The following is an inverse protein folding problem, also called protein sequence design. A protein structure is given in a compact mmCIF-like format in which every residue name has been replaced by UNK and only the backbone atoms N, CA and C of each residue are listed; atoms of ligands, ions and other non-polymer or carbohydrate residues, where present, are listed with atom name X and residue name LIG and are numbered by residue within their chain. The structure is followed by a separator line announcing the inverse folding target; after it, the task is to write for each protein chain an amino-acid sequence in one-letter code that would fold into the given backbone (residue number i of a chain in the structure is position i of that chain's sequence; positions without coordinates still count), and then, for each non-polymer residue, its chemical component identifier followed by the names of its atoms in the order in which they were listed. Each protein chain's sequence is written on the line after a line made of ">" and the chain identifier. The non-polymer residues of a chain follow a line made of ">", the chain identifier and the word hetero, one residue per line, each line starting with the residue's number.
data_IF_525505434221
#
_entry.id   IF_525505434221
#
_cell.length_a   1.000
_cell.length_b   1.000
_cell.length_c   1.000
_cell.angle_alpha   90.00
_cell.angle_beta   90.00
_cell.angle_gamma   90.00
#
_symmetry.space_group_name_H-M   'P 1'
#
loop_
_entity.id
_entity.type
_entity.pdbx_description
1 polymer ?
#
# COMPACT_ATOMS: atom_id res chain seq x y z
N UNK A 1 36.61 -29.36 32.55
CA UNK A 1 37.47 -30.55 32.73
C UNK A 1 38.56 -30.27 33.80
N UNK A 2 39.79 -29.73 32.38
CA UNK A 2 40.92 -29.28 33.26
C UNK A 2 40.90 -28.91 34.48
N UNK A 3 40.17 -27.19 34.58
CA UNK A 3 40.21 -26.80 35.69
C UNK A 3 39.28 -27.19 37.01
N UNK A 4 38.55 -28.06 36.66
CA UNK A 4 38.06 -28.73 37.95
C UNK A 4 39.10 -29.66 38.20
N UNK A 5 39.91 -30.87 37.72
CA UNK A 5 41.00 -31.49 37.84
C UNK A 5 42.42 -30.90 38.82
N UNK A 6 42.42 -29.64 38.34
CA UNK A 6 43.41 -28.74 38.62
C UNK A 6 43.19 -27.84 40.61
N UNK A 7 41.56 -27.01 40.30
CA UNK A 7 41.06 -27.13 41.76
C UNK A 7 40.75 -28.15 42.59
N UNK A 8 40.32 -29.59 42.25
CA UNK A 8 40.55 -30.43 43.22
C UNK A 8 41.89 -30.56 44.00
N UNK A 9 42.85 -30.95 43.07
CA UNK A 9 44.26 -31.82 43.26
C UNK A 9 44.95 -30.39 44.17
N UNK A 10 44.46 -29.20 43.90
CA UNK A 10 45.14 -28.04 44.91
C UNK A 10 44.48 -27.89 46.21
N UNK A 11 43.41 -28.39 45.96
CA UNK A 11 42.51 -28.86 47.53
C UNK A 11 43.21 -30.01 48.15
N UNK A 12 43.11 -30.83 47.69
CA UNK A 12 43.84 -31.83 47.96
C UNK A 12 45.22 -32.00 48.62
N UNK A 13 46.23 -30.94 48.37
CA UNK A 13 47.39 -30.54 48.40
C UNK A 13 47.27 -29.62 49.39
N UNK A 14 46.18 -28.51 49.79
CA UNK A 14 46.18 -27.79 50.69
C UNK A 14 45.48 -28.44 51.86
N UNK A 15 44.96 -29.47 51.68
CA UNK A 15 44.14 -30.16 52.96
C UNK A 15 45.13 -31.33 53.69
N UNK A 16 46.29 -31.49 52.70
CA UNK A 16 47.68 -32.81 53.02
C UNK A 16 48.09 -31.83 53.81
N UNK A 17 48.56 -30.66 53.43
CA UNK A 17 49.69 -29.25 54.31
C UNK A 17 49.31 -29.04 55.45
N UNK A 18 47.54 -28.96 55.79
CA UNK A 18 46.88 -28.91 56.66
C UNK A 18 46.73 -29.89 57.85
N UNK A 19 46.84 -31.16 57.15
CA UNK A 19 47.07 -32.36 57.98
C UNK A 19 48.41 -32.75 58.61
N UNK A 20 49.52 -32.24 57.99
CA UNK A 20 50.83 -32.43 58.15
C UNK A 20 51.06 -31.46 59.27
N UNK A 21 51.13 -30.14 59.06
CA UNK A 21 51.44 -28.84 59.96
C UNK A 21 50.94 -28.67 61.30
N UNK A 22 50.29 -29.49 62.07
CA UNK A 22 50.30 -29.54 63.54
C UNK A 22 50.94 -30.91 64.07
N UNK A 23 51.42 -31.89 63.51
CA UNK A 23 52.14 -32.91 64.08
C UNK A 23 53.50 -32.50 64.37
N UNK A 24 54.01 -31.15 63.76
CA UNK A 24 55.30 -30.34 63.47
C UNK A 24 55.19 -29.33 64.86
N UNK A 25 53.98 -29.02 65.27
CA UNK A 25 53.79 -27.67 66.29
C UNK A 25 53.07 -28.90 67.61
N UNK A 26 53.95 -29.24 68.15
CA UNK A 26 53.80 -29.60 69.64
C UNK A 26 52.82 -29.47 70.67
N UNK A 27 51.70 -28.26 70.31
CA UNK A 27 50.74 -27.52 71.43
C UNK A 27 49.59 -27.50 70.79
N UNK A 28 48.83 -28.67 71.23
CA UNK A 28 47.30 -29.12 70.99
C UNK A 28 46.37 -28.46 71.39
N UNK A 29 45.59 -27.26 70.54
CA UNK A 29 44.73 -26.40 71.37
C UNK A 29 43.40 -27.22 70.95
N UNK A 30 42.82 -27.21 72.21
CA UNK A 30 41.26 -27.94 72.48
C UNK A 30 40.34 -26.92 71.69
N UNK A 31 39.15 -27.64 71.27
CA UNK A 31 37.79 -27.02 71.66
C UNK A 31 36.59 -27.91 72.02
N UNK A 32 36.13 -27.39 73.11
CA UNK A 32 34.30 -28.09 73.58
C UNK A 32 33.37 -26.88 72.85
N UNK A 33 32.65 -28.23 72.33
CA UNK A 33 31.55 -27.27 72.19
C UNK A 33 30.18 -28.28 72.64
N UNK A 34 29.57 -27.47 74.05
CA UNK A 34 28.59 -27.91 74.60
C UNK A 34 27.38 -27.62 74.31
N UNK A 35 26.45 -28.30 74.03
CA UNK A 35 24.97 -27.82 73.47
C UNK A 35 23.91 -28.79 74.46
N UNK A 36 23.81 -28.08 75.43
CA UNK A 36 23.04 -29.22 76.77
C UNK A 36 23.58 -30.29 77.28
N UNK A 37 23.47 -31.52 77.03
CA UNK A 37 23.70 -32.89 77.27
C UNK A 37 25.04 -33.14 76.53
N UNK A 38 24.95 -32.84 75.31
CA UNK A 38 25.81 -32.72 74.43
C UNK A 38 27.20 -32.66 74.58
N UNK A 39 28.38 -33.22 74.67
CA UNK A 39 29.69 -31.79 74.78
C UNK A 39 30.48 -33.21 73.52
N UNK A 40 30.78 -32.36 73.00
CA UNK A 40 32.15 -33.05 71.67
C UNK A 40 33.25 -32.39 71.99
N UNK A 41 34.45 -32.62 72.57
CA UNK A 41 35.56 -32.86 72.63
C UNK A 41 36.07 -32.78 71.30
N UNK A 42 37.31 -31.60 70.77
CA UNK A 42 37.83 -31.83 69.64
C UNK A 42 39.07 -31.29 69.92
N UNK A 43 40.04 -31.52 68.81
CA UNK A 43 40.92 -30.81 69.13
C UNK A 43 40.95 -29.40 67.69
N UNK A 44 41.64 -28.11 67.70
CA UNK A 44 41.83 -27.64 66.42
C UNK A 44 41.35 -27.65 65.07
N UNK A 45 42.58 -28.79 64.79
CA UNK A 45 42.85 -29.35 63.72
C UNK A 45 41.73 -30.20 63.37
N UNK A 46 40.98 -31.14 64.06
CA UNK A 46 39.77 -32.16 63.95
C UNK A 46 38.14 -30.48 63.51
N UNK A 47 38.55 -29.38 64.38
CA UNK A 47 37.54 -28.54 63.86
C UNK A 47 37.65 -27.66 62.45
N UNK A 48 38.77 -27.73 62.10
CA UNK A 48 38.88 -27.27 60.68
C UNK A 48 39.16 -28.14 59.62
N UNK A 49 39.20 -29.02 59.65
CA UNK A 49 38.82 -30.49 58.54
C UNK A 49 36.90 -31.09 58.55
N UNK A 50 36.53 -31.21 59.86
CA UNK A 50 35.28 -30.53 60.06
C UNK A 50 34.39 -29.49 59.17
N UNK A 51 34.98 -27.94 59.38
CA UNK A 51 34.23 -27.59 58.66
C UNK A 51 34.97 -27.43 57.16
N UNK A 52 36.02 -27.68 56.36
CA UNK A 52 36.28 -27.79 55.12
C UNK A 52 35.18 -29.19 54.35
N UNK A 53 35.15 -30.14 55.02
CA UNK A 53 34.47 -31.49 54.73
C UNK A 53 32.99 -30.58 54.80
N UNK A 54 32.46 -29.82 55.54
CA UNK A 54 30.70 -29.75 56.04
C UNK A 54 31.14 -28.49 54.51
N UNK A 55 31.54 -27.77 53.91
CA UNK A 55 31.70 -26.76 52.66
C UNK A 55 31.86 -27.68 51.68
N UNK A 56 32.79 -28.62 51.93
CA UNK A 56 32.66 -29.64 50.29
C UNK A 56 31.24 -29.88 50.25
N UNK A 57 30.70 -30.46 51.17
CA UNK A 57 29.17 -31.54 51.21
C UNK A 57 28.42 -30.07 50.65
N UNK A 58 28.39 -29.26 50.96
CA UNK A 58 27.47 -28.14 51.18
C UNK A 58 27.82 -27.70 49.69
N UNK A 59 28.75 -27.41 49.17
CA UNK A 59 28.98 -27.08 47.40
C UNK A 59 28.21 -28.32 46.44
N UNK A 60 28.48 -29.52 46.85
CA UNK A 60 28.09 -30.28 46.19
C UNK A 60 26.69 -30.72 46.01
N UNK A 61 26.52 -30.76 47.37
CA UNK A 61 25.00 -30.59 46.91
C UNK A 61 23.91 -29.24 46.39
N UNK A 62 24.74 -27.94 46.45
CA UNK A 62 24.21 -27.28 46.14
C UNK A 62 24.29 -27.30 44.55
N UNK A 63 25.37 -28.17 44.23
CA UNK A 63 25.89 -28.40 42.82
C UNK A 63 24.50 -29.46 42.09
N UNK A 64 24.36 -30.33 43.10
CA UNK A 64 23.13 -31.54 42.58
C UNK A 64 21.65 -30.42 42.51
N UNK A 65 21.79 -29.46 43.53
CA UNK A 65 20.28 -29.16 43.21
C UNK A 65 20.22 -28.18 41.83
N UNK A 66 21.07 -27.77 41.34
CA UNK A 66 21.50 -26.57 40.58
C UNK A 66 21.46 -27.36 39.42
N UNK A 67 21.70 -28.84 39.02
CA UNK A 67 21.84 -29.82 38.23
C UNK A 67 20.39 -30.64 37.58
N UNK A 68 19.94 -30.23 39.03
CA UNK A 68 18.08 -31.36 39.29
C UNK A 68 17.13 -30.27 38.55
N UNK A 69 17.44 -28.58 39.36
CA UNK A 69 16.65 -27.60 38.65
C UNK A 69 16.78 -27.37 37.04
N UNK A 70 18.14 -27.30 36.59
CA UNK A 70 18.53 -27.33 35.17
C UNK A 70 17.74 -28.20 34.17
N UNK A 71 17.42 -29.38 34.68
CA UNK A 71 16.80 -30.87 33.77
C UNK A 71 15.56 -31.12 33.99
N UNK A 72 14.98 -29.87 34.79
CA UNK A 72 13.60 -29.56 35.09
C UNK A 72 13.10 -28.62 34.40
N UNK A 73 13.89 -27.53 34.47
CA UNK A 73 13.25 -26.05 33.93
C UNK A 73 13.69 -26.30 32.15
N UNK A 74 13.99 -27.25 31.51
CA UNK A 74 14.74 -27.23 30.44
C UNK A 74 13.33 -27.36 29.96
N UNK A 75 12.24 -27.99 30.52
CA UNK A 75 11.27 -28.51 29.72
C UNK A 75 9.86 -27.55 29.58
N UNK A 76 10.12 -26.50 30.26
CA UNK A 76 9.15 -25.36 30.53
C UNK A 76 8.72 -24.37 28.70
N UNK A 77 10.04 -24.29 28.04
CA UNK A 77 10.47 -23.83 26.80
C UNK A 77 9.82 -24.76 25.85
N UNK A 78 10.04 -26.08 26.10
CA UNK A 78 9.83 -27.18 25.20
C UNK A 78 8.69 -27.16 24.53
N UNK A 79 7.59 -27.59 26.01
CA UNK A 79 5.95 -27.70 25.54
C UNK A 79 5.62 -25.55 24.84
N UNK A 80 6.05 -24.62 25.01
CA UNK A 80 6.31 -23.70 24.71
C UNK A 80 6.59 -23.46 23.12
N UNK A 81 7.37 -23.97 22.79
CA UNK A 81 7.91 -23.66 21.51
C UNK A 81 6.73 -25.10 20.37
N UNK A 82 6.54 -26.04 21.03
CA UNK A 82 5.84 -27.26 20.05
C UNK A 82 4.60 -26.08 20.04
N UNK A 83 4.08 -25.95 20.69
CA UNK A 83 1.99 -25.15 20.77
C UNK A 83 2.75 -24.06 19.34
N UNK A 84 3.91 -23.29 19.60
CA UNK A 84 4.19 -22.73 18.39
C UNK A 84 4.57 -22.51 17.27
N UNK A 85 5.20 -24.20 17.33
CA UNK A 85 5.08 -24.34 15.56
C UNK A 85 4.12 -25.28 15.31
N UNK A 86 3.15 -25.70 15.55
CA UNK A 86 1.70 -26.23 15.61
C UNK A 86 0.72 -25.02 15.11
N UNK A 87 0.77 -23.77 15.73
CA UNK A 87 0.60 -22.95 15.07
C UNK A 87 0.94 -22.35 14.24
N UNK A 88 1.87 -21.96 13.73
CA UNK A 88 2.80 -21.73 12.89
C UNK A 88 2.07 -22.57 11.50
N UNK A 89 2.83 -23.84 11.66
CA UNK A 89 1.62 -25.07 10.59
C UNK A 89 0.15 -24.99 10.59
N UNK A 90 -0.37 -24.28 11.01
CA UNK A 90 -1.99 -24.37 10.57
C UNK A 90 -1.91 -22.91 10.29
N UNK A 91 -1.23 -22.14 10.80
CA UNK A 91 -1.67 -20.50 9.72
C UNK A 91 -0.86 -20.98 8.17
N UNK A 92 -0.10 -21.86 8.19
CA UNK A 92 0.36 -21.73 6.46
C UNK A 92 -0.84 -22.72 5.97
N UNK A 93 -0.85 -24.06 6.40
CA UNK A 93 -1.93 -24.42 5.65
C UNK A 93 -3.46 -23.79 6.29
N UNK A 94 -3.67 -23.02 6.65
CA UNK A 94 -4.78 -21.68 6.37
C UNK A 94 -4.61 -20.82 5.37
N UNK A 95 -3.54 -20.66 5.02
CA UNK A 95 -3.18 -19.94 3.47
C UNK A 95 -3.89 -20.88 2.47
N UNK A 96 -2.83 -22.16 2.50
CA UNK A 96 -2.81 -22.48 1.50
C UNK A 96 -4.15 -23.51 1.32
N UNK A 97 -5.27 -23.80 2.09
CA UNK A 97 -6.41 -24.01 2.05
C UNK A 97 -7.44 -22.93 1.37
N UNK A 98 -6.79 -21.76 1.93
CA UNK A 98 -7.96 -20.35 0.81
C UNK A 98 -6.76 -20.69 0.00
N UNK A 99 -6.30 -20.74 -0.78
CA UNK A 99 -5.58 -20.33 -1.88
C UNK A 99 -6.43 -21.87 -2.93
N UNK A 100 -6.51 -23.04 -2.49
CA UNK A 100 -7.20 -24.19 -3.00
C UNK A 100 -8.49 -23.96 -3.10
N UNK A 101 -8.99 -22.65 -2.32
CA UNK A 101 -10.65 -22.46 -2.61
C UNK A 101 -11.18 -23.33 -1.42
N UNK A 102 -10.66 -24.11 -0.69
CA UNK A 102 -11.56 -24.88 0.60
C UNK A 102 -11.29 -24.15 1.62
N UNK A 103 -12.46 -23.08 1.79
CA UNK A 103 -12.94 -22.33 2.62
C UNK A 103 -13.17 -22.75 4.12
N UNK A 104 -13.86 -24.06 4.42
CA UNK A 104 -13.67 -24.68 5.19
C UNK A 104 -12.82 -24.90 6.13
N UNK A 105 -11.93 -25.72 5.41
CA UNK A 105 -10.70 -26.47 5.97
C UNK A 105 -9.76 -25.32 6.09
N UNK A 106 -9.73 -23.76 5.56
CA UNK A 106 -9.02 -22.92 6.12
C UNK A 106 -9.70 -22.31 6.99
N UNK A 107 -10.61 -21.75 7.15
CA UNK A 107 -11.67 -21.32 8.48
C UNK A 107 -11.15 -22.24 9.76
N UNK A 108 -11.23 -23.78 9.82
CA UNK A 108 -10.54 -24.11 10.45
C UNK A 108 -9.25 -24.16 11.10
N UNK A 109 -8.34 -24.39 9.74
CA UNK A 109 -7.02 -24.21 10.23
C UNK A 109 -6.74 -22.43 10.76
N UNK A 110 -7.01 -21.64 10.34
CA UNK A 110 -6.95 -20.15 11.12
C UNK A 110 -7.70 -20.12 12.49
N UNK A 111 -8.63 -20.63 12.91
CA UNK A 111 -9.28 -21.17 14.24
C UNK A 111 -8.00 -21.47 15.01
N UNK A 112 -7.41 -22.73 14.65
CA UNK A 112 -6.63 -23.35 15.37
C UNK A 112 -4.93 -22.61 15.32
N UNK A 113 -4.70 -21.50 14.19
CA UNK A 113 -3.71 -20.50 14.55
C UNK A 113 -3.68 -19.42 15.12
N UNK A 114 -4.93 -18.70 16.06
CA UNK A 114 -5.31 -18.07 16.58
C UNK A 114 -4.50 -17.98 18.27
N UNK A 115 -4.23 -17.16 18.40
CA UNK A 115 -3.09 -16.73 19.54
C UNK A 115 -1.96 -17.16 19.24
N UNK A 116 -1.83 -17.01 17.81
CA UNK A 116 -0.70 -17.16 17.82
C UNK A 116 0.65 -15.70 17.39
N UNK A 117 1.87 -15.51 17.51
CA UNK A 117 2.63 -14.43 17.47
C UNK A 117 2.75 -14.04 15.68
N UNK A 118 1.45 -13.39 15.22
CA UNK A 118 1.39 -13.13 14.17
C UNK A 118 1.04 -12.04 13.74
N UNK A 119 1.44 -11.38 14.63
CA UNK A 119 0.76 -9.40 14.92
C UNK A 119 -0.65 -9.19 14.14
N UNK A 120 -1.60 -9.87 14.35
CA UNK A 120 -3.04 -9.85 13.39
C UNK A 120 -3.02 -10.56 11.86
N UNK A 121 -1.83 -10.49 11.49
CA UNK A 121 -1.67 -10.98 9.87
C UNK A 121 -2.98 -12.52 9.60
N UNK A 122 -2.78 -13.16 10.61
CA UNK A 122 -3.93 -14.18 11.03
C UNK A 122 -5.20 -13.62 10.27
N UNK A 123 -5.92 -13.01 11.52
CA UNK A 123 -7.11 -12.57 11.54
C UNK A 123 -7.25 -11.08 10.30
N UNK A 124 -6.36 -11.02 9.12
CA UNK A 124 -6.72 -10.92 8.82
C UNK A 124 -7.47 -11.54 7.12
N UNK A 125 -6.36 -12.73 6.94
CA UNK A 125 -6.64 -13.71 6.39
C UNK A 125 -7.82 -14.21 6.28
N UNK A 126 -7.88 -14.01 8.00
CA UNK A 126 -9.39 -15.34 8.35
C UNK A 126 -10.49 -14.12 8.51
N UNK A 127 -10.33 -12.78 8.15
CA UNK A 127 -11.51 -12.37 8.06
C UNK A 127 -11.73 -12.24 6.24
N UNK A 128 -11.03 -12.59 5.54
CA UNK A 128 -11.13 -12.65 4.10
C UNK A 128 -12.03 -13.85 4.00
N UNK A 129 -11.27 -14.85 4.88
CA UNK A 129 -12.21 -16.45 4.19
C UNK A 129 -13.79 -16.31 4.88
N UNK A 130 -13.79 -14.89 6.07
CA UNK A 130 -14.82 -15.08 6.82
C UNK A 130 -15.98 -14.27 5.44
N UNK A 131 -15.61 -12.88 4.94
CA UNK A 131 -16.22 -12.55 4.18
C UNK A 131 -16.57 -13.40 2.56
N UNK A 132 -15.65 -13.96 2.28
CA UNK A 132 -15.80 -15.13 0.83
C UNK A 132 -17.11 -16.41 1.42
N UNK A 133 -17.04 -16.55 2.66
CA UNK A 133 -18.27 -17.62 2.98
C UNK A 133 -19.17 -16.95 3.98
N UNK A 134 -19.55 -15.47 3.65
CA UNK A 134 -20.50 -14.58 3.27
C UNK A 134 -20.88 -14.30 4.92
N UNK A 135 -19.96 -14.51 5.89
CA UNK A 135 -20.28 -14.39 7.38
C UNK A 135 -19.90 -12.87 7.67
N UNK A 136 -20.40 -11.85 7.10
CA UNK A 136 -20.16 -10.50 7.34
C UNK A 136 -19.81 -10.10 8.91
N UNK A 137 -20.60 -10.68 10.18
CA UNK A 137 -20.63 -10.24 11.20
C UNK A 137 -19.01 -10.52 11.87
N UNK A 138 -18.98 -12.08 11.66
CA UNK A 138 -17.42 -12.38 11.55
C UNK A 138 -16.66 -11.99 11.58
N UNK A 139 -16.80 -11.53 9.92
CA UNK A 139 -15.77 -10.60 9.05
C UNK A 139 -15.34 -9.27 9.76
N UNK A 140 -16.27 -8.53 10.16
CA UNK A 140 -16.08 -7.14 10.75
C UNK A 140 -15.67 -7.22 12.31
N UNK A 141 -15.55 -8.45 13.51
CA UNK A 141 -15.11 -8.95 14.15
C UNK A 141 -13.58 -9.27 14.51
N UNK A 142 -13.28 -9.50 13.46
CA UNK A 142 -11.96 -10.53 13.16
C UNK A 142 -10.98 -8.89 12.58
N UNK A 143 -11.88 -8.18 11.58
CA UNK A 143 -10.94 -6.91 11.54
C UNK A 143 -10.51 -5.82 12.49
N UNK A 144 -11.68 -5.43 13.27
CA UNK A 144 -11.80 -5.12 14.79
C UNK A 144 -10.74 -5.58 15.39
N UNK A 145 -10.36 -6.59 15.92
CA UNK A 145 -9.09 -7.65 16.45
C UNK A 145 -7.87 -7.51 15.75
N UNK A 146 -8.11 -7.76 14.99
CA UNK A 146 -7.16 -6.94 13.83
C UNK A 146 -6.16 -5.89 14.17
N UNK A 147 -6.78 -4.74 14.06
CA UNK A 147 -6.88 -3.54 13.98
C UNK A 147 -6.48 -3.16 15.78
N UNK A 148 -6.56 -3.62 16.61
CA UNK A 148 -5.94 -3.69 17.77
C UNK A 148 -4.35 -3.89 17.54
N UNK A 149 -3.84 -4.59 16.80
CA UNK A 149 -2.24 -4.71 16.66
C UNK A 149 -1.66 -3.78 15.71
N UNK A 150 -0.49 -2.75 16.14
CA UNK A 150 0.00 -1.52 15.55
C UNK A 150 0.33 -1.87 14.26
N UNK A 151 0.80 -3.13 13.99
CA UNK A 151 1.46 -3.52 12.67
C UNK A 151 0.53 -3.78 12.05
N UNK A 152 -1.21 -4.37 12.23
CA UNK A 152 -1.71 -4.92 10.98
C UNK A 152 -3.12 -4.02 11.13
N UNK A 153 -2.64 -2.87 11.94
CA UNK A 153 -4.21 -1.59 12.34
C UNK A 153 -4.17 -1.24 10.40
N UNK A 154 -3.68 -0.49 9.99
CA UNK A 154 -3.81 -0.17 8.48
C UNK A 154 -4.51 -0.83 7.82
N UNK A 155 -3.60 -1.99 7.84
CA UNK A 155 -3.96 -3.37 6.87
C UNK A 155 -5.55 -3.54 6.82
N UNK A 156 -5.64 -3.65 8.23
CA UNK A 156 -7.43 -4.17 8.78
C UNK A 156 -8.38 -3.13 8.55
N UNK A 157 -8.18 -1.79 8.79
CA UNK A 157 -8.44 -0.94 8.49
C UNK A 157 -9.16 -0.36 7.27
N UNK A 158 -8.08 -0.54 6.20
CA UNK A 158 -8.37 -1.04 4.67
C UNK A 158 -8.76 -1.54 3.95
N UNK A 159 -9.02 -2.77 4.72
CA UNK A 159 -9.48 -3.86 4.32
C UNK A 159 -11.49 -3.97 4.23
N UNK A 160 -11.66 -3.53 6.08
CA UNK A 160 -12.53 -3.14 5.79
C UNK A 160 -13.47 -2.02 5.03
N UNK A 161 -12.91 -1.37 5.03
CA UNK A 161 -12.93 0.61 4.35
C UNK A 161 -13.48 -0.57 2.83
N UNK A 162 -12.55 -1.20 2.06
CA UNK A 162 -12.74 -1.99 0.75
C UNK A 162 -14.34 -2.82 1.26
N UNK A 163 -14.25 -3.73 2.05
CA UNK A 163 -15.04 -4.72 1.66
C UNK A 163 -16.99 -3.67 1.90
N UNK A 164 -16.77 -2.54 2.55
CA UNK A 164 -17.92 -1.49 2.95
C UNK A 164 -18.02 -1.12 1.79
N UNK A 165 -17.02 -0.56 0.66
CA UNK A 165 -17.29 0.02 -0.38
C UNK A 165 -17.59 -1.24 -1.85
N UNK A 166 -17.25 -2.61 -1.79
CA UNK A 166 -17.75 -3.55 -2.38
C UNK A 166 -19.46 -3.46 -2.15
N UNK A 167 -19.91 -3.33 -0.43
CA UNK A 167 -20.96 -3.32 -0.60
C UNK A 167 -22.29 -2.22 -0.45
N UNK A 168 -21.49 -0.96 -1.50
CA UNK A 168 -21.98 0.10 -1.73
C UNK A 168 -22.25 1.04 -0.68
N UNK A 169 -21.01 0.93 0.74
CA UNK A 169 -21.38 1.38 2.26
C UNK A 169 -20.68 2.54 1.85
N UNK A 170 -19.90 3.50 1.22
CA UNK A 170 -19.11 4.33 1.39
C UNK A 170 -19.05 5.32 2.36
N UNK A 171 -19.97 5.86 3.22
CA UNK A 171 -20.16 6.45 4.18
C UNK A 171 -19.65 5.68 5.72
N UNK A 172 -19.94 4.91 5.83
CA UNK A 172 -19.40 4.02 6.64
C UNK A 172 -17.96 3.50 6.33
N UNK A 173 -17.27 3.36 4.95
CA UNK A 173 -16.11 3.60 4.50
C UNK A 173 -15.45 4.34 5.21
N UNK A 174 -15.60 5.56 4.42
CA UNK A 174 -14.95 6.96 5.01
C UNK A 174 -15.31 7.13 6.40
N UNK A 175 -15.95 6.52 7.89
CA UNK A 175 -16.21 6.39 8.73
C UNK A 175 -14.92 6.08 9.10
N UNK A 176 -14.92 4.38 8.88
CA UNK A 176 -13.97 3.57 9.13
C UNK A 176 -12.18 3.84 8.69
N UNK A 177 -11.90 4.10 7.82
CA UNK A 177 -10.76 5.43 7.39
C UNK A 177 -10.58 6.51 7.90
N UNK A 178 -11.50 7.02 9.15
CA UNK A 178 -11.18 8.28 10.03
C UNK A 178 -11.20 7.95 11.13
N UNK A 179 -10.92 6.43 11.58
CA UNK A 179 -10.91 6.28 12.93
C UNK A 179 -8.60 5.99 12.93
N UNK A 180 -8.08 6.50 11.51
CA UNK A 180 -6.63 6.50 11.24
C UNK A 180 -5.92 7.28 11.53
N UNK A 181 -4.78 7.75 12.93
CA UNK A 181 -4.41 8.61 13.05
C UNK A 181 -3.52 9.56 12.02
N UNK A 182 -2.84 10.55 12.25
CA UNK A 182 -2.32 11.53 10.91
C UNK A 182 -1.33 10.58 10.26
N UNK A 183 -0.45 10.28 10.97
CA UNK A 183 0.67 9.36 10.12
C UNK A 183 0.31 8.11 9.58
N UNK A 184 -1.13 7.98 10.15
CA UNK A 184 -1.49 5.96 9.17
C UNK A 184 -2.54 6.82 8.23
N UNK A 185 -3.01 8.09 8.49
CA UNK A 185 -3.91 8.57 7.44
C UNK A 185 -3.15 9.30 6.24
N UNK A 186 -1.89 9.48 6.43
CA UNK A 186 -1.07 9.87 5.44
C UNK A 186 -0.11 8.80 4.52
N UNK A 187 -0.66 6.97 4.51
CA UNK A 187 -0.40 6.04 3.95
C UNK A 187 -1.35 6.74 2.53
N UNK A 188 -0.74 6.20 1.35
CA UNK A 188 -0.80 6.09 -0.08
C UNK A 188 -2.40 5.56 -0.77
N UNK A 189 -2.54 3.82 0.16
CA UNK A 189 -3.74 3.60 -0.02
C UNK A 189 -5.11 4.14 0.88
N UNK A 190 -4.39 4.23 1.97
CA UNK A 190 -5.59 5.44 2.76
C UNK A 190 -5.99 6.45 2.15
N UNK A 191 -5.34 6.94 1.54
CA UNK A 191 -5.64 8.31 1.05
C UNK A 191 -6.43 7.99 -0.33
N UNK A 192 -5.60 7.34 -1.18
CA UNK A 192 -6.65 6.72 -2.63
C UNK A 192 -7.93 6.27 -2.26
N UNK A 193 -8.26 5.22 -0.97
CA UNK A 193 -9.48 4.86 -0.63
C UNK A 193 -10.68 5.91 -0.06
N UNK A 194 -9.85 6.35 0.69
CA UNK A 194 -10.35 7.67 1.04
C UNK A 194 -11.45 8.78 -0.04
N UNK A 195 -10.23 8.80 -1.18
CA UNK A 195 -10.78 9.97 -2.22
C UNK A 195 -11.82 9.30 -3.20
N UNK A 196 -11.34 7.66 -3.41
CA UNK A 196 -12.45 6.77 -4.36
C UNK A 196 -13.88 6.73 -3.57
N UNK A 197 -14.40 6.70 -1.84
CA UNK A 197 -15.15 6.89 -1.65
C UNK A 197 -15.87 8.22 -1.34
N UNK A 198 -15.03 9.45 -1.72
CA UNK A 198 -15.95 10.69 -1.59
C UNK A 198 -16.02 10.80 -3.05
N UNK A 199 -15.40 10.06 -4.11
CA UNK A 199 -15.73 10.44 -5.41
C UNK A 199 -17.23 9.57 -5.44
N UNK A 200 -17.39 8.55 -5.02
CA UNK A 200 -18.47 7.94 -5.39
C UNK A 200 -19.85 8.59 -4.42
N UNK A 201 -19.56 9.23 -3.56
CA UNK A 201 -20.36 9.84 -2.51
C UNK A 201 -20.55 11.41 -3.37
N UNK A 202 -19.86 11.77 -4.59
CA UNK A 202 -20.40 13.04 -5.04
C UNK A 202 -19.69 14.03 -4.04
N UNK A 203 -18.58 13.83 -3.09
CA UNK A 203 -17.98 15.13 -2.07
C UNK A 203 -16.72 15.61 -2.70
N UNK A 204 -17.04 15.87 -4.15
CA UNK A 204 -15.95 16.52 -4.64
C UNK A 204 -15.15 17.59 -4.23
N UNK A 205 -16.07 18.45 -3.67
CA UNK A 205 -15.22 19.71 -2.93
C UNK A 205 -14.21 19.13 -1.60
N UNK A 206 -14.47 17.99 -0.68
CA UNK A 206 -13.78 17.55 0.28
C UNK A 206 -12.61 17.01 -0.33
N UNK A 207 -12.71 16.12 -1.49
CA UNK A 207 -11.84 16.24 -2.47
C UNK A 207 -10.43 17.26 -2.51
N UNK A 208 -10.86 18.17 -3.24
CA UNK A 208 -10.84 19.77 -3.15
C UNK A 208 -10.14 19.84 -2.25
N UNK A 209 -10.34 20.27 -1.32
CA UNK A 209 -9.98 20.45 0.02
C UNK A 209 -8.80 19.93 0.25
N UNK A 210 -8.75 18.78 0.30
CA UNK A 210 -7.62 17.66 0.38
C UNK A 210 -6.30 17.72 -0.37
N UNK A 211 -6.82 17.85 -1.59
CA UNK A 211 -5.89 18.07 -2.54
C UNK A 211 -4.16 18.61 -2.27
N UNK A 212 -3.96 19.73 -1.55
CA UNK A 212 -3.08 19.99 -1.43
C UNK A 212 -1.94 19.61 -0.35
N UNK A 213 -2.50 18.72 0.55
CA UNK A 213 -1.94 17.80 1.49
C UNK A 213 -1.80 16.14 1.03
N UNK A 214 -2.80 16.08 0.12
CA UNK A 214 -2.38 14.37 -0.76
C UNK A 214 -1.58 14.48 -1.62
N UNK A 215 -1.15 15.85 -2.38
CA UNK A 215 -0.38 15.80 -3.83
C UNK A 215 1.28 15.52 -2.85
N UNK A 216 1.85 15.78 -1.72
CA UNK A 216 2.72 15.41 -1.29
C UNK A 216 2.59 13.55 -0.85
N UNK A 217 1.58 13.01 -0.76
CA UNK A 217 1.93 11.95 -0.43
C UNK A 217 1.35 10.60 -1.85
N UNK A 218 0.83 11.36 -2.65
CA UNK A 218 0.19 10.58 -4.29
C UNK A 218 1.16 10.94 -4.95
N UNK A 219 2.41 11.67 -5.08
CA UNK A 219 2.73 12.48 -6.09
C UNK A 219 2.25 12.39 -7.69
N UNK A 220 2.81 11.10 -8.38
CA UNK A 220 1.77 11.21 -9.33
C UNK A 220 0.30 10.79 -9.80
N UNK A 221 0.25 10.57 -8.79
CA UNK A 221 -1.29 9.69 -8.52
C UNK A 221 -1.93 11.24 -7.85
N UNK A 222 -1.68 12.21 -7.74
CA UNK A 222 -2.21 13.09 -7.53
C UNK A 222 -3.19 14.08 -8.69
N UNK A 223 -2.49 14.17 -10.09
CA UNK A 223 -2.96 14.67 -11.04
C UNK A 223 -3.97 14.24 -12.01
N UNK A 224 -4.61 12.72 -12.06
CA UNK A 224 -5.76 12.03 -12.31
C UNK A 224 -6.53 12.39 -11.67
N UNK A 225 -6.51 12.49 -9.79
CA UNK A 225 -7.13 12.79 -9.10
C UNK A 225 -7.99 13.80 -9.12
N UNK A 226 -7.02 15.14 -9.03
CA UNK A 226 -7.21 16.61 -8.82
C UNK A 226 -8.40 16.97 -10.65
N UNK A 227 -7.98 15.96 -11.87
CA UNK A 227 -8.93 15.90 -13.04
C UNK A 227 -10.08 15.61 -12.55
N UNK A 228 -10.29 13.97 -11.88
CA UNK A 228 -11.48 13.58 -11.79
C UNK A 228 -12.64 14.65 -10.93
N UNK A 229 -11.59 15.03 -9.47
CA UNK A 229 -12.54 15.72 -8.83
C UNK A 229 -13.01 17.21 -8.87
N UNK A 230 -12.08 17.82 -10.02
CA UNK A 230 -12.71 19.32 -10.73
C UNK A 230 -13.83 18.80 -11.84
N UNK A 231 -13.60 17.60 -12.42
CA UNK A 231 -14.39 17.28 -14.03
C UNK A 231 -15.98 17.12 -12.52
N UNK A 232 -15.95 16.29 -11.92
CA UNK A 232 -17.01 15.71 -11.48
C UNK A 232 -17.51 17.03 -10.75
N UNK A 233 -16.85 18.18 -10.20
CA UNK A 233 -17.00 19.04 -9.32
C UNK A 233 -18.23 20.18 -10.57
N UNK A 234 -17.62 20.07 -11.37
CA UNK A 234 -17.88 20.96 -12.71
C UNK A 234 -19.19 20.20 -13.46
N UNK A 235 -18.96 18.85 -13.33
CA UNK A 235 -20.43 18.69 -14.29
C UNK A 235 -21.50 18.49 -12.73
N UNK A 236 -21.66 18.73 -11.58
CA UNK A 236 -22.08 19.23 -10.27
C UNK A 236 -23.04 20.42 -10.65
N UNK A 237 -22.16 21.60 -11.26
CA UNK A 237 -22.37 22.57 -11.15
C UNK A 237 -23.33 22.69 -12.69
N UNK A 238 -22.68 22.05 -13.50
CA UNK A 238 -23.22 21.98 -14.97
C UNK A 238 -24.84 21.60 -15.01
N UNK A 239 -25.01 20.38 -14.42
CA UNK A 239 -26.14 19.67 -14.37
C UNK A 239 -26.92 20.68 -13.38
N UNK A 240 -27.10 21.19 -12.40
CA UNK A 240 -27.46 21.61 -11.42
C UNK A 240 -28.03 23.16 -11.54
N UNK A 241 -27.36 24.02 -11.79
CA UNK A 241 -26.92 25.32 -12.36
C UNK A 241 -27.44 26.18 -13.85
N UNK A 242 -26.74 24.73 -14.64
CA UNK A 242 -26.06 25.28 -16.01
C UNK A 242 -24.96 25.68 -16.36
N UNK A 243 -24.89 25.43 -17.71
CA UNK A 243 -24.08 26.10 -18.54
C UNK A 243 -22.99 27.33 -17.88
N UNK A 244 -24.33 28.52 -17.89
CA UNK A 244 -23.75 29.47 -17.32
C UNK A 244 -22.73 30.34 -15.73
N UNK A 245 -23.27 29.16 -14.99
CA UNK A 245 -23.05 28.91 -13.71
C UNK A 245 -21.22 28.32 -13.49
N UNK A 246 -21.52 27.47 -14.34
CA UNK A 246 -20.23 26.81 -14.28
C UNK A 246 -19.14 27.63 -14.67
N UNK A 247 -19.59 28.69 -15.86
CA UNK A 247 -18.42 29.73 -16.16
C UNK A 247 -18.27 30.63 -15.70
N UNK A 248 -19.45 31.53 -14.48
CA UNK A 248 -19.01 31.76 -13.16
C UNK A 248 -17.87 31.49 -12.65
N UNK A 249 -18.67 30.13 -12.37
CA UNK A 249 -17.90 29.26 -10.53
C UNK A 249 -16.28 29.26 -11.43
N UNK A 250 -15.85 29.20 -12.87
CA UNK A 250 -14.52 29.08 -13.40
C UNK A 250 -13.64 30.50 -12.68
N UNK A 251 -14.52 31.54 -13.43
CA UNK A 251 -14.17 32.97 -13.11
C UNK A 251 -13.89 32.98 -11.49
N UNK A 252 -14.40 32.35 -10.75
CA UNK A 252 -14.27 32.38 -9.77
C UNK A 252 -12.97 31.37 -8.53
N UNK A 253 -12.62 30.57 -9.68
CA UNK A 253 -11.59 30.06 -9.20
C UNK A 253 -10.02 30.42 -8.92
N UNK A 254 -9.78 30.19 -7.70
CA UNK A 254 -8.49 31.01 -7.57
C UNK A 254 -7.00 30.64 -8.44
N UNK A 255 -6.76 31.88 -9.19
CA UNK A 255 -6.10 31.72 -10.03
C UNK A 255 -4.84 30.64 -10.03
N UNK A 256 -4.09 30.45 -8.70
CA UNK A 256 -3.75 28.97 -8.82
C UNK A 256 -4.01 28.25 -9.36
N UNK A 257 -5.57 27.50 -8.95
CA UNK A 257 -6.39 26.36 -10.00
C UNK A 257 -6.60 26.70 -11.15
N UNK A 258 -7.04 28.06 -12.04
CA UNK A 258 -6.92 28.60 -13.04
C UNK A 258 -6.06 28.07 -14.04
N UNK A 259 -4.93 28.31 -13.19
CA UNK A 259 -3.51 27.62 -14.20
C UNK A 259 -3.04 26.46 -13.77
N UNK A 260 -3.76 25.34 -13.32
CA UNK A 260 -3.60 24.31 -12.64
C UNK A 260 -4.10 22.97 -14.05
N UNK A 261 -3.26 22.50 -14.49
CA UNK A 261 -3.36 21.68 -16.11
C UNK A 261 -4.64 20.93 -15.59
N UNK A 262 -5.02 20.00 -14.63
CA UNK A 262 -5.82 18.89 -14.15
C UNK A 262 -7.51 19.86 -14.41
N UNK A 263 -7.11 21.35 -13.64
CA UNK A 263 -8.33 21.93 -13.78
C UNK A 263 -8.92 22.59 -15.09
N UNK A 264 -7.83 22.75 -15.79
CA UNK A 264 -8.14 23.17 -17.47
C UNK A 264 -8.86 22.10 -17.98
N UNK A 265 -7.73 21.02 -17.85
CA UNK A 265 -8.73 20.03 -18.69
C UNK A 265 -10.11 19.62 -18.53
N UNK A 266 -10.29 19.79 -17.39
CA UNK A 266 -11.68 19.25 -16.75
C UNK A 266 -12.35 20.29 -17.03
N UNK A 267 -12.62 21.15 -17.05
CA UNK A 267 -13.34 22.56 -17.38
C UNK A 267 -13.91 22.81 -18.88
N UNK A 268 -12.89 22.38 -19.72
CA UNK A 268 -12.61 22.41 -21.37
C UNK A 268 -13.69 20.98 -21.47
N UNK A 269 -13.02 19.80 -21.08
CA UNK A 269 -14.15 18.82 -20.89
C UNK A 269 -15.61 18.87 -20.59
N UNK A 270 -15.49 19.48 -19.79
CA UNK A 270 -17.08 20.02 -19.39
C UNK A 270 -17.96 20.62 -20.53
N UNK A 271 -17.24 21.91 -20.98
CA UNK A 271 -17.32 22.64 -21.78
C UNK A 271 -17.72 21.85 -23.21
N UNK A 272 -17.42 20.86 -23.30
CA UNK A 272 -17.72 20.29 -24.77
C UNK A 272 -18.85 19.29 -24.12
N UNK A 273 -18.72 18.65 -23.13
CA UNK A 273 -19.98 17.87 -22.85
C UNK A 273 -21.44 18.47 -22.80
N UNK A 274 -21.05 20.27 -22.44
CA UNK A 274 -22.39 21.15 -22.59
C UNK A 274 -22.28 21.32 -24.05
N UNK A 275 -21.71 21.10 -24.58
CA UNK A 275 -22.17 21.68 -26.40
C UNK A 275 -21.40 23.23 -26.37
N UNK A 276 -20.70 23.48 -25.40
CA UNK A 276 -20.12 24.87 -25.35
C UNK A 276 -18.70 24.92 -26.25
N UNK A 277 -19.16 24.21 -27.67
CA UNK A 277 -17.58 24.33 -28.34
C UNK A 277 -16.26 25.35 -28.69
N UNK A 278 -17.50 26.51 -29.21
CA UNK A 278 -16.78 27.94 -29.15
C UNK A 278 -16.00 28.25 -27.96
N UNK A 279 -16.71 28.48 -26.52
CA UNK A 279 -16.01 28.26 -25.50
C UNK A 279 -15.03 27.86 -25.59
N UNK A 280 -14.90 26.41 -25.19
CA UNK A 280 -13.91 25.23 -24.77
C UNK A 280 -12.80 25.33 -26.55
N UNK A 281 -13.23 25.71 -27.16
CA UNK A 281 -12.11 26.62 -28.63
C UNK A 281 -11.22 27.75 -27.61
N UNK A 282 -11.75 28.67 -27.49
CA UNK A 282 -11.61 30.21 -27.00
C UNK A 282 -10.45 29.74 -26.04
N UNK A 283 -10.66 28.72 -24.77
CA UNK A 283 -9.97 28.52 -23.50
C UNK A 283 -8.93 27.48 -24.27
N UNK A 284 -9.02 26.64 -25.10
CA UNK A 284 -7.63 25.59 -25.63
C UNK A 284 -6.83 26.30 -26.74
N UNK A 285 -7.16 27.85 -27.06
CA UNK A 285 -6.56 28.43 -28.32
C UNK A 285 -5.14 29.31 -26.98
N UNK A 286 -6.13 30.01 -26.52
CA UNK A 286 -5.81 30.77 -24.96
C UNK A 286 -4.58 30.39 -24.42
N UNK A 287 -4.46 29.24 -24.05
CA UNK A 287 -4.26 28.44 -22.36
C UNK A 287 -2.64 27.73 -23.07
N UNK A 288 -3.17 27.63 -24.70
CA UNK A 288 -1.41 27.06 -25.41
C UNK A 288 -0.63 28.16 -26.47
N UNK A 289 -1.44 29.47 -26.61
CA UNK A 289 -0.66 30.52 -27.22
C UNK A 289 1.17 30.06 -26.97
N UNK A 290 1.62 29.77 -26.06
CA UNK A 290 2.50 29.67 -25.68
C UNK A 290 3.50 28.47 -26.17
N UNK A 291 2.76 27.01 -26.27
CA UNK A 291 3.22 25.66 -27.09
C UNK A 291 1.97 24.90 -26.88
N UNK A 292 2.23 23.07 -27.48
CA UNK A 292 1.37 22.50 -27.08
C UNK A 292 1.38 21.85 -25.77
N UNK A 293 -0.11 21.70 -24.92
CA UNK A 293 -0.28 21.14 -24.08
C UNK A 293 -0.24 19.85 -24.43
N UNK A 294 0.39 18.52 -23.69
CA UNK A 294 0.21 17.34 -24.14
C UNK A 294 -1.47 16.88 -23.66
N UNK A 295 -1.83 17.28 -22.42
CA UNK A 295 -3.04 16.72 -21.84
C UNK A 295 -4.21 17.36 -22.21
N UNK A 296 -4.16 18.89 -23.14
CA UNK A 296 -5.22 19.67 -23.74
C UNK A 296 -5.26 19.13 -25.32
N UNK A 297 -4.03 18.48 -25.54
CA UNK A 297 -4.12 18.25 -26.99
C UNK A 297 -5.50 17.11 -27.64
N UNK A 298 -5.83 15.94 -27.03
CA UNK A 298 -7.35 15.30 -27.08
C UNK A 298 -8.57 16.19 -27.24
N UNK A 299 -8.12 17.46 -26.16
CA UNK A 299 -9.85 17.89 -26.20
C UNK A 299 -10.08 19.02 -27.86
N UNK A 300 -9.05 19.02 -28.52
CA UNK A 300 -9.45 19.90 -29.82
C UNK A 300 -10.11 18.69 -31.01
N UNK A 301 -9.24 17.31 -30.71
CA UNK A 301 -10.34 16.02 -31.22
C UNK A 301 -11.50 16.31 -30.97
N UNK A 302 -12.42 16.61 -29.99
CA UNK A 302 -13.34 16.61 -29.37
C UNK A 302 -14.35 17.75 -29.71
N UNK A 303 -14.01 18.69 -30.24
CA UNK A 303 -14.53 20.13 -31.32
C UNK A 303 -15.33 19.60 -31.86
N UNK A 304 -16.90 19.83 -32.10
CA UNK A 304 -18.16 19.70 -33.17
C UNK A 304 -18.16 21.01 -32.86
N UNK A 305 -17.74 21.70 -34.77
CA UNK A 305 -18.29 23.07 -35.01
C UNK A 305 -17.98 23.32 -36.28
N UNK A 306 -18.72 24.14 -36.52
CA UNK A 306 -18.43 24.68 -37.74
C UNK A 306 -17.65 25.66 -37.79
N UNK A 307 -16.25 25.25 -38.96
CA UNK A 307 -15.02 26.92 -38.87
C UNK A 307 -14.53 26.79 -36.96
N UNK A 308 -13.64 25.64 -37.16
CA UNK A 308 -12.38 26.13 -35.84
C UNK A 308 -11.18 26.82 -36.00
N UNK A 309 -11.25 27.96 -36.79
CA UNK A 309 -10.41 28.34 -37.36
C UNK A 309 -9.32 29.19 -36.39
N UNK A 310 -9.59 29.70 -35.61
CA UNK A 310 -8.76 29.63 -34.06
C UNK A 310 -7.74 28.38 -33.78
N UNK A 311 -8.64 27.54 -33.76
CA UNK A 311 -8.05 25.94 -33.42
C UNK A 311 -6.70 25.86 -34.51
N UNK A 312 -7.27 25.66 -35.91
CA UNK A 312 -6.57 25.50 -36.88
C UNK A 312 -5.48 26.21 -37.21
N UNK A 313 -5.58 27.33 -37.19
CA UNK A 313 -4.09 28.48 -36.99
C UNK A 313 -2.85 28.32 -35.99
N UNK A 314 -3.77 27.68 -35.02
CA UNK A 314 -2.95 27.36 -33.55
C UNK A 314 -2.26 26.18 -33.90
N UNK A 315 -2.91 25.17 -34.31
CA UNK A 315 -2.09 23.59 -35.23
C UNK A 315 -1.26 24.07 -35.73
N UNK A 316 -1.50 24.85 -37.23
CA UNK A 316 -0.71 24.66 -37.70
C UNK A 316 0.57 25.90 -37.64
N UNK A 317 0.51 26.54 -36.30
CA UNK A 317 1.55 27.62 -36.13
C UNK A 317 2.75 26.33 -35.54
N UNK A 318 2.02 25.35 -34.58
CA UNK A 318 2.72 24.75 -33.61
C UNK A 318 3.90 23.56 -35.43
N UNK A 319 2.96 23.07 -35.97
CA UNK A 319 3.37 22.38 -36.98
C UNK A 319 4.92 23.12 -38.12
N UNK A 320 4.33 24.42 -38.18
CA UNK A 320 5.57 25.20 -39.03
C UNK A 320 6.89 24.88 -38.33
N UNK A 321 6.66 24.73 -36.55
CA UNK A 321 7.83 24.86 -35.64
C UNK A 321 8.24 23.12 -35.62
N UNK A 322 7.35 22.36 -35.54
CA UNK A 322 7.84 20.78 -35.78
C UNK A 322 6.94 19.92 -36.63
N UNK A 323 7.69 20.23 -38.11
CA UNK A 323 7.04 19.43 -39.40
C UNK A 323 6.63 18.34 -39.43
N UNK A 324 7.66 17.49 -38.19
CA UNK A 324 7.82 16.09 -38.27
C UNK A 324 6.52 15.62 -37.13
N UNK A 325 5.88 16.25 -36.67
CA UNK A 325 4.94 16.21 -35.10
C UNK A 325 3.93 14.99 -36.09
N UNK A 326 3.67 13.81 -35.73
CA UNK A 326 2.46 12.86 -36.72
C UNK A 326 1.35 13.03 -35.53
N UNK A 327 1.46 13.66 -34.53
CA UNK A 327 0.46 13.86 -33.21
C UNK A 327 -0.32 14.82 -33.64
N UNK A 328 -0.05 15.90 -33.84
CA UNK A 328 -0.37 17.33 -34.60
C UNK A 328 -1.22 17.45 -35.68
N UNK A 329 -0.33 16.29 -36.54
CA UNK A 329 -1.46 16.43 -37.94
C UNK A 329 -2.53 15.54 -37.39
N UNK A 330 -2.26 13.97 -37.03
CA UNK A 330 -3.46 13.52 -36.55
C UNK A 330 -4.60 14.63 -35.90
N UNK A 331 -3.96 15.15 -35.11
CA UNK A 331 -5.28 16.73 -33.90
C UNK A 331 -5.77 17.34 -35.16
N UNK A 332 -4.29 17.89 -35.78
CA UNK A 332 -5.21 18.65 -36.86
C UNK A 332 -6.30 18.17 -38.03
N UNK A 333 -5.88 17.02 -38.27
CA UNK A 333 -6.96 16.22 -39.39
C UNK A 333 -8.15 16.32 -39.05
N UNK A 334 -8.57 15.10 -37.50
CA UNK A 334 -9.53 14.77 -36.86
C UNK A 334 -10.59 16.10 -36.63
N UNK A 335 -9.81 17.62 -36.41
CA UNK A 335 -10.39 18.36 -36.16
C UNK A 335 -11.08 18.80 -37.18
N UNK A 336 -10.27 18.74 -38.13
CA UNK A 336 -10.72 19.85 -39.92
C UNK A 336 -11.86 18.64 -40.35
N UNK A 337 -11.57 17.48 -40.22
CA UNK A 337 -12.74 16.22 -40.21
C UNK A 337 -14.10 16.66 -39.50
N UNK A 338 -14.15 17.43 -38.27
CA UNK A 338 -15.64 17.15 -37.22
C UNK A 338 -16.11 18.43 -37.83
N UNK A 339 -15.25 19.45 -38.51
CA UNK A 339 -15.59 20.65 -39.32
C UNK A 339 -16.22 20.75 -40.70
N UNK A 340 -16.12 19.59 -40.98
CA UNK A 340 -16.50 19.13 -42.35
C UNK A 340 -15.51 19.70 -43.30
N UNK A 341 -14.31 20.32 -43.02
CA UNK A 341 -13.12 20.68 -44.06
C UNK A 341 -12.19 19.20 -44.12
N UNK A 342 -13.24 18.24 -45.19
CA UNK A 342 -12.19 17.01 -45.45
C UNK A 342 -11.06 17.51 -46.37
N UNK A 343 -10.56 18.57 -47.21
CA UNK A 343 -9.78 18.56 -47.51
C UNK A 343 -8.60 18.89 -47.19
N UNK A 344 -8.43 19.73 -45.92
CA UNK A 344 -7.76 20.05 -44.84
C UNK A 344 -7.22 18.65 -44.05
N UNK A 345 -8.58 18.25 -43.80
CA UNK A 345 -8.73 16.85 -43.20
C UNK A 345 -7.39 16.00 -43.70
N UNK A 346 -8.12 15.63 -45.01
CA UNK A 346 -7.39 14.24 -45.41
C UNK A 346 -6.05 14.70 -45.96
N UNK A 347 -5.20 15.82 -45.84
CA UNK A 347 -4.19 16.76 -46.33
C UNK A 347 -3.11 16.36 -45.13
N UNK A 348 -3.92 16.67 -43.65
CA UNK A 348 -3.39 16.17 -42.77
C UNK A 348 -2.74 15.40 -41.97
N UNK A 349 -4.44 14.20 -42.31
CA UNK A 349 -4.16 12.86 -41.72
C UNK A 349 -3.01 12.02 -42.60
N UNK A 350 -2.99 12.33 -44.16
CA UNK A 350 -2.28 11.82 -44.93
C UNK A 350 -0.79 11.99 -44.25
N UNK A 351 0.14 13.12 -43.63
CA UNK A 351 0.95 13.34 -43.30
C UNK A 351 1.08 12.93 -42.05
N UNK A 352 -0.01 13.12 -41.35
CA UNK A 352 0.25 11.67 -39.98
C UNK A 352 0.41 10.27 -40.35
N UNK A 353 -0.25 9.80 -41.12
CA UNK A 353 0.07 8.68 -41.22
C UNK A 353 1.55 8.23 -42.33
N UNK A 354 1.77 9.30 -42.69
CA UNK A 354 3.18 8.86 -43.42
C UNK A 354 4.33 9.26 -42.90
N UNK A 355 4.22 10.08 -41.57
CA UNK A 355 4.95 10.05 -40.29
C UNK A 355 5.00 8.81 -39.45
N UNK A 356 3.98 8.67 -39.25
CA UNK A 356 3.80 7.17 -38.38
C UNK A 356 2.30 6.51 -38.70
N UNK A 357 1.80 5.58 -38.90
CA UNK A 357 0.69 4.63 -39.10
C UNK A 357 0.05 4.90 -37.99
N UNK A 358 -1.51 5.01 -37.69
CA UNK A 358 -2.00 5.02 -36.95
C UNK A 358 -3.43 4.19 -37.56
N UNK A 359 -4.16 3.62 -36.68
CA UNK A 359 -5.55 2.85 -37.50
C UNK A 359 -6.49 3.92 -37.33
N UNK A 360 -6.38 4.84 -36.50
CA UNK A 360 -7.35 5.43 -36.18
C UNK A 360 -7.58 6.81 -37.57
N UNK A 361 -6.50 7.41 -37.36
CA UNK A 361 -5.75 8.44 -38.52
C UNK A 361 -6.74 7.69 -39.79
N UNK A 362 -6.08 6.70 -40.44
CA UNK A 362 -6.67 5.45 -41.86
C UNK A 362 -7.63 5.44 -41.60
N UNK A 363 -8.53 5.21 -40.60
CA UNK A 363 -10.14 5.04 -40.81
C UNK A 363 -10.66 6.33 -40.83
N UNK A 364 -10.81 7.31 -40.40
CA UNK A 364 -10.58 8.66 -40.85
C UNK A 364 -10.33 8.98 -42.19
N UNK A 365 -9.41 8.75 -42.76
CA UNK A 365 -9.07 8.91 -44.39
C UNK A 365 -10.11 7.58 -45.29
N UNK A 366 -10.42 6.74 -45.02
CA UNK A 366 -11.57 6.06 -45.39
C UNK A 366 -12.60 6.43 -45.18
N UNK A 367 -13.31 7.06 -44.60
CA UNK A 367 -14.58 7.75 -44.56
C UNK A 367 -14.16 9.01 -45.06
N UNK A 368 -13.65 9.84 -45.42
CA UNK A 368 -13.29 10.79 -46.05
C UNK A 368 -13.09 10.28 -47.39
N UNK A 369 -12.77 8.91 -47.89
CA UNK A 369 -13.03 8.61 -49.33
C UNK A 369 -13.76 7.96 -49.69
N UNK A 370 -14.45 7.68 -48.89
CA UNK A 370 -16.30 7.45 -49.29
C UNK A 370 -16.95 8.42 -49.21
N UNK A 371 -16.77 9.66 -48.54
CA UNK A 371 -17.62 10.72 -48.65
C UNK A 371 -17.36 11.34 -50.05
N UNK A 372 -16.33 10.71 -50.24
CA UNK A 372 -15.76 11.47 -51.93
C UNK A 372 -16.54 10.55 -52.93
N UNK A 373 -17.12 9.42 -52.67
CA UNK A 373 -17.16 8.06 -53.02
C UNK A 373 -15.78 7.52 -54.75
N UNK A 374 -14.72 7.68 -53.75
CA UNK A 374 -13.61 6.69 -54.19
C UNK A 374 -13.73 5.73 -53.55
N UNK A 375 -14.40 4.68 -53.64
CA UNK A 375 -14.57 3.14 -52.55
C UNK A 375 -13.20 2.53 -53.30
N UNK A 376 -12.50 2.81 -54.11
CA UNK A 376 -10.92 2.33 -53.90
C UNK A 376 -10.12 2.22 -53.15
N UNK A 377 -9.93 4.27 -52.92
CA UNK A 377 -9.00 4.15 -51.74
C UNK A 377 -9.71 4.03 -50.54
N UNK A 378 -11.08 4.25 -49.94
CA UNK A 378 -11.74 3.87 -48.84
C UNK A 378 -11.07 1.97 -48.98
N UNK A 379 -11.67 1.62 -49.26
CA UNK A 379 -10.93 -0.12 -48.89
C UNK A 379 -9.79 -0.09 -48.43
N UNK A 380 -8.75 0.55 -49.45
CA UNK A 380 -7.48 0.44 -49.18
C UNK A 380 -7.20 1.05 -48.05
N UNK A 381 -7.45 2.24 -47.27
CA UNK A 381 -7.44 2.88 -46.18
C UNK A 381 -7.73 1.65 -44.93
N UNK A 382 -9.45 1.16 -44.89
CA UNK A 382 -9.46 0.47 -44.23
C UNK A 382 -8.77 -1.14 -44.11
N UNK A 383 -8.15 -1.13 -45.19
CA UNK A 383 -7.22 -2.66 -44.93
C UNK A 383 -6.31 -1.99 -44.35
N UNK A 384 -5.33 -1.32 -44.76
CA UNK A 384 -4.39 -0.49 -43.99
C UNK A 384 -4.43 -0.49 -42.24
N UNK A 385 -5.98 -0.22 -41.86
CA UNK A 385 -6.31 -0.08 -40.82
C UNK A 385 -6.43 -0.82 -40.17
N UNK A 386 -7.31 -1.86 -40.50
CA UNK A 386 -7.18 -3.48 -39.84
C UNK A 386 -6.01 -4.18 -39.91
N UNK A 387 -4.93 -3.82 -40.71
CA UNK A 387 -3.41 -4.79 -40.63
C UNK A 387 -2.65 -3.30 -39.48
N UNK A 388 -2.96 -2.21 -39.12
CA UNK A 388 -2.16 -1.27 -38.42
C UNK A 388 -2.78 -1.69 -36.46
N UNK A 389 -4.21 -2.18 -36.80
CA UNK A 389 -4.16 -2.99 -35.42
C UNK A 389 -4.04 -4.23 -34.83
N UNK A 390 -3.37 -4.66 -35.95
CA UNK A 390 -3.04 -6.22 -35.55
C UNK A 390 -1.40 -6.29 -35.18
#
# INVERSE_FOLDING_TARGET
>A
MKKLIVSVLLIAVVLAAILIAPQVIGEKGYVLISMGSLVIEMTVVSLVISVLIAILIAWVVWRLIKAIVHLFSGSWQWFGSLSRNKRRKNFYRGIQAYAEGDLEASKKAFQNASDGDFDGVDLLIAAQVAHEMGEWERCQTLLGHAADYPHSRVAAVLMHARLLMLRQQHEQALSVLGTLDESEAENPQVVKTKAECMASLGHWQQIQNHLPQWRRTLKKDAVPLAQRAAKGKFAEIASKQGANALKQYWEELPRKKRHDIAFRAAYVEQLIEQGMHHDAENCLVEWQSKGPEETLLPMFRRLKMPNPSASVTLLESWLKKDDKNATLYSVLGELAFNAGDYSLAERALMKAVKLRENAHDLMLLAEISERQNDNSRALAFYKQGVAATS
#
